data_IF_943313951987
#
_entry.id   IF_943313951987
#
_cell.length_a   1.000
_cell.length_b   1.000
_cell.length_c   1.000
_cell.angle_alpha   90.00
_cell.angle_beta   90.00
_cell.angle_gamma   90.00
#
_symmetry.space_group_name_H-M   'P 1'
#
loop_
_entity.id
_entity.type
_entity.pdbx_description
1 polymer ?
#
# COMPACT_ATOMS: atom_id res chain seq x y z
N UNK A 1 21.87 23.05 4.76
CA UNK A 1 21.92 21.29 4.27
C UNK A 1 21.28 20.95 5.32
N UNK A 2 19.69 21.04 5.15
CA UNK A 2 18.41 20.05 5.67
C UNK A 2 19.11 18.29 5.54
N UNK A 3 19.96 17.70 6.49
CA UNK A 3 19.61 16.29 6.29
C UNK A 3 18.30 15.63 5.73
N UNK A 4 18.06 15.31 4.45
CA UNK A 4 17.17 14.25 4.14
C UNK A 4 16.99 12.83 4.93
N UNK A 5 16.12 13.01 6.13
CA UNK A 5 15.75 11.98 6.79
C UNK A 5 14.32 11.70 6.66
N UNK A 6 13.79 12.35 5.98
CA UNK A 6 12.40 12.23 5.19
C UNK A 6 11.81 10.75 4.16
N UNK A 7 12.77 10.47 3.34
CA UNK A 7 12.92 9.42 2.28
C UNK A 7 13.79 8.29 2.27
N UNK A 8 13.60 7.65 3.64
CA UNK A 8 14.23 6.38 4.12
C UNK A 8 13.62 4.81 3.21
N UNK A 9 13.95 3.93 3.15
CA UNK A 9 13.33 2.92 2.89
C UNK A 9 13.39 2.40 4.67
N UNK A 10 12.26 1.60 5.37
CA UNK A 10 11.53 1.22 6.10
C UNK A 10 11.47 -0.15 6.21
N UNK A 11 12.30 -0.65 7.05
CA UNK A 11 12.80 -2.07 6.82
C UNK A 11 11.21 -3.04 6.92
N UNK A 12 10.49 -3.81 6.17
CA UNK A 12 9.41 -4.55 6.41
C UNK A 12 8.51 -3.77 6.10
N UNK A 13 8.54 -2.67 5.71
CA UNK A 13 7.55 -1.58 5.66
C UNK A 13 7.33 -1.22 3.84
N UNK A 14 8.40 -0.44 3.57
CA UNK A 14 8.92 0.53 1.97
C UNK A 14 10.22 0.13 1.40
N UNK A 15 10.27 0.56 0.80
CA UNK A 15 11.36 0.44 -0.22
C UNK A 15 11.34 1.82 -1.01
N UNK A 16 12.66 2.70 -0.65
CA UNK A 16 12.67 3.70 -1.45
C UNK A 16 13.79 4.01 -2.60
N UNK A 17 14.05 3.57 -3.56
CA UNK A 17 14.98 3.95 -5.14
C UNK A 17 15.03 5.38 -5.58
N UNK A 18 16.03 5.97 -5.77
CA UNK A 18 16.35 7.03 -6.08
C UNK A 18 17.99 6.79 -6.64
N UNK A 19 18.16 7.96 -7.36
CA UNK A 19 19.81 8.13 -7.81
C UNK A 19 20.31 9.44 -7.29
N UNK A 20 21.09 9.69 -6.93
CA UNK A 20 21.70 10.99 -6.14
C UNK A 20 22.14 11.92 -7.43
N UNK A 21 22.90 11.05 -8.71
CA UNK A 21 23.41 11.92 -9.71
C UNK A 21 22.55 12.16 -11.17
N UNK A 22 21.50 11.76 -10.93
CA UNK A 22 20.55 11.78 -11.87
C UNK A 22 19.16 11.67 -11.41
N UNK A 23 18.33 12.84 -11.58
CA UNK A 23 17.02 13.11 -11.62
C UNK A 23 15.87 14.29 -12.23
N UNK A 24 14.94 12.89 -12.64
CA UNK A 24 14.05 13.00 -13.27
C UNK A 24 12.46 14.17 -12.63
N UNK A 25 11.67 14.38 -13.62
CA UNK A 25 10.28 14.83 -12.69
C UNK A 25 9.39 13.59 -12.67
N UNK A 26 9.88 12.28 -12.24
CA UNK A 26 9.04 11.21 -11.78
C UNK A 26 8.84 10.43 -11.15
N UNK A 27 7.90 10.64 -10.34
CA UNK A 27 7.23 9.60 -9.41
C UNK A 27 6.42 8.56 -9.32
N UNK A 28 7.49 7.38 -8.99
CA UNK A 28 6.60 6.41 -9.29
C UNK A 28 5.92 5.57 -7.96
N UNK A 29 4.96 4.46 -8.05
CA UNK A 29 4.94 3.66 -6.66
C UNK A 29 4.32 2.51 -6.79
N UNK A 30 4.86 1.32 -6.10
CA UNK A 30 3.76 -0.01 -6.03
C UNK A 30 3.33 -0.43 -4.65
N UNK A 31 2.09 -0.36 -4.79
CA UNK A 31 1.56 -0.24 -3.52
C UNK A 31 1.15 -1.86 -3.16
N UNK A 32 1.02 -2.70 -4.26
CA UNK A 32 0.62 -4.02 -4.06
C UNK A 32 1.33 -5.20 -4.28
N UNK A 33 2.97 -5.21 -3.83
CA UNK A 33 3.81 -5.82 -4.93
C UNK A 33 4.36 -6.70 -3.61
N UNK A 34 3.97 -6.20 -2.54
CA UNK A 34 4.50 -6.70 -1.21
C UNK A 34 4.37 -8.11 -0.21
N UNK A 35 4.98 -8.70 -0.46
CA UNK A 35 4.89 -10.53 0.30
C UNK A 35 5.41 -10.34 2.12
N UNK A 36 5.96 -9.29 1.88
CA UNK A 36 6.66 -9.37 3.95
C UNK A 36 4.98 -9.46 4.62
N UNK A 37 4.98 -10.63 5.04
CA UNK A 37 3.97 -10.94 5.99
C UNK A 37 4.17 -9.85 7.72
N UNK A 38 3.20 -9.01 8.05
CA UNK A 38 3.60 -8.52 9.67
C UNK A 38 3.28 -9.66 10.14
N UNK A 39 4.17 -9.74 11.92
CA UNK A 39 4.16 -10.93 12.39
C UNK A 39 2.76 -10.68 13.31
N UNK A 40 1.59 -9.97 13.49
CA UNK A 40 0.25 -9.77 13.88
C UNK A 40 -0.52 -10.19 12.57
N UNK A 41 -0.06 -10.40 11.37
CA UNK A 41 -1.08 -11.04 10.49
C UNK A 41 -1.57 -12.46 10.72
N UNK A 42 -2.69 -12.65 11.06
CA UNK A 42 -3.09 -13.62 11.12
C UNK A 42 -4.64 -14.09 10.34
N UNK A 43 -4.32 -14.37 8.98
CA UNK A 43 -5.55 -14.56 7.78
C UNK A 43 -5.88 -15.65 8.05
N UNK A 44 -7.18 -15.99 7.43
CA UNK A 44 -7.75 -17.42 7.46
C UNK A 44 -7.00 -18.13 6.30
N UNK A 45 -7.31 -17.14 5.04
CA UNK A 45 -6.20 -17.27 4.01
C UNK A 45 -5.30 -18.27 3.80
N UNK A 46 -5.27 -19.30 3.16
CA UNK A 46 -3.77 -19.74 2.57
C UNK A 46 -2.84 -18.60 1.97
N UNK A 47 -1.43 -19.06 1.84
CA UNK A 47 -0.81 -18.41 1.08
C UNK A 47 -0.82 -18.53 -0.17
N UNK A 48 -1.64 -19.66 -1.20
CA UNK A 48 -2.25 -19.20 -2.54
C UNK A 48 -3.05 -18.33 -2.57
N UNK A 49 -3.89 -18.40 -1.10
CA UNK A 49 -4.96 -17.19 -1.95
C UNK A 49 -4.42 -15.90 -1.65
N UNK A 50 -3.41 -15.86 -0.80
CA UNK A 50 -3.25 -14.36 -0.77
C UNK A 50 -2.35 -14.04 -1.99
N UNK A 51 -1.42 -14.92 -2.18
CA UNK A 51 -0.76 -14.83 -3.63
C UNK A 51 -1.76 -13.84 -4.71
N UNK A 52 -2.88 -14.22 -5.05
CA UNK A 52 -4.08 -13.76 -6.07
C UNK A 52 -4.54 -12.75 -5.81
N UNK A 53 -4.32 -11.76 -4.55
CA UNK A 53 -4.52 -10.27 -4.45
C UNK A 53 -3.14 -9.54 -4.98
N UNK A 54 -1.71 -9.92 -5.30
CA UNK A 54 -0.72 -9.50 -5.04
C UNK A 54 -0.91 -9.30 -6.48
N UNK A 55 -0.35 -7.81 -7.24
CA UNK A 55 0.10 -7.14 -8.29
C UNK A 55 2.07 -7.69 -8.33
N UNK A 56 2.26 -9.13 -8.63
CA UNK A 56 3.12 -9.57 -8.56
C UNK A 56 3.92 -9.18 -9.42
N UNK A 57 5.00 -9.04 -9.09
CA UNK A 57 6.83 -7.92 -10.43
C UNK A 57 6.68 -7.11 -10.55
N UNK A 58 5.36 -5.83 -10.09
CA UNK A 58 5.42 -4.96 -10.57
C UNK A 58 6.41 -4.09 -10.03
N UNK A 59 6.86 -4.57 -8.97
CA UNK A 59 8.31 -3.62 -8.14
C UNK A 59 9.33 -4.01 -9.08
N UNK A 60 9.49 -5.11 -9.37
CA UNK A 60 10.74 -5.72 -9.94
C UNK A 60 10.77 -4.68 -11.36
N UNK A 61 10.33 -4.45 -12.30
CA UNK A 61 9.47 -3.49 -13.39
C UNK A 61 9.80 -2.29 -13.61
N UNK A 62 9.34 -1.41 -11.95
CA UNK A 62 9.58 -0.27 -12.01
C UNK A 62 11.46 0.18 -11.48
N UNK A 63 11.86 -0.55 -10.87
CA UNK A 63 13.05 -0.37 -9.69
C UNK A 63 13.73 0.62 -10.71
N UNK A 64 14.41 -0.57 -11.88
CA UNK A 64 15.38 -0.38 -12.72
C UNK A 64 15.19 1.10 -12.96
N UNK A 65 14.02 2.11 -13.38
CA UNK A 65 13.63 3.32 -13.88
C UNK A 65 14.54 4.69 -12.67
N UNK A 66 14.81 3.97 -11.47
CA UNK A 66 15.71 4.50 -10.74
C UNK A 66 16.85 5.33 -11.17
N UNK A 67 17.32 4.56 -11.59
CA UNK A 67 18.87 4.56 -12.63
C UNK A 67 18.51 5.60 -13.54
N UNK A 68 16.98 5.77 -14.14
CA UNK A 68 17.40 7.20 -15.40
C UNK A 68 16.93 8.67 -14.45
N UNK A 69 16.82 8.46 -13.09
CA UNK A 69 16.29 9.31 -12.08
C UNK A 69 14.93 9.47 -11.49
N UNK A 70 14.03 8.30 -12.24
CA UNK A 70 12.74 8.64 -11.16
C UNK A 70 13.06 8.28 -9.88
N UNK A 71 11.78 8.52 -9.06
CA UNK A 71 11.96 8.37 -7.32
C UNK A 71 10.71 7.20 -7.13
N UNK A 72 11.67 6.04 -6.75
CA UNK A 72 10.06 4.86 -7.00
C UNK A 72 9.60 4.42 -5.65
N UNK A 73 9.00 4.04 -4.76
CA UNK A 73 8.48 3.88 -3.73
C UNK A 73 7.61 2.33 -3.86
N UNK A 74 8.00 1.51 -3.33
CA UNK A 74 7.26 0.63 -2.90
C UNK A 74 7.08 -0.53 -1.59
N UNK A 75 5.67 -0.97 -1.66
CA UNK A 75 5.58 -1.21 -0.30
C UNK A 75 5.92 -2.83 -0.08
N UNK A 76 6.24 -2.79 0.96
CA UNK A 76 6.92 -4.28 1.46
C UNK A 76 5.90 -5.44 1.93
N UNK A 77 4.65 -4.62 2.79
CA UNK A 77 3.83 -5.44 3.43
C UNK A 77 2.53 -5.84 1.92
N UNK A 78 1.90 -7.09 2.10
CA UNK A 78 0.76 -7.08 1.51
C UNK A 78 -0.30 -5.83 1.36
N UNK A 79 -0.88 -6.12 0.50
CA UNK A 79 -2.35 -5.32 0.80
C UNK A 79 -3.61 -6.01 1.15
N UNK A 80 -3.23 -7.61 1.55
CA UNK A 80 -4.20 -7.97 2.50
C UNK A 80 -4.41 -7.74 3.41
N UNK A 81 -3.28 -7.03 4.15
CA UNK A 81 -2.56 -6.61 5.61
C UNK A 81 -3.65 -5.22 5.85
N UNK A 82 -3.18 -4.46 4.90
CA UNK A 82 -3.47 -3.22 4.75
C UNK A 82 -3.64 -2.55 3.29
N UNK A 83 -4.56 -2.09 2.54
CA UNK A 83 -4.14 -1.46 1.26
C UNK A 83 -3.68 0.06 1.31
N UNK A 84 -2.92 -0.05 0.93
CA UNK A 84 -2.52 1.44 0.47
C UNK A 84 -2.79 2.59 -0.37
N UNK A 85 -3.27 1.77 -1.39
CA UNK A 85 -4.25 2.13 -2.28
C UNK A 85 -5.78 2.15 -1.91
N UNK A 86 -5.98 2.21 -0.49
CA UNK A 86 -7.29 3.09 -0.34
C UNK A 86 -7.60 4.29 0.77
N UNK A 87 -8.20 4.91 0.93
CA UNK A 87 -8.65 5.84 1.95
C UNK A 87 -8.50 5.03 3.23
N UNK A 88 -7.49 5.54 3.83
CA UNK A 88 -7.90 5.22 5.85
C UNK A 88 -9.24 5.21 6.38
N UNK A 89 -10.07 6.65 5.58
CA UNK A 89 -11.75 6.02 5.54
C UNK A 89 -12.83 5.37 5.18
N UNK A 90 -12.04 4.48 4.35
CA UNK A 90 -12.73 2.89 3.81
C UNK A 90 -12.46 1.95 4.77
N UNK A 91 -12.95 1.95 5.98
CA UNK A 91 -13.02 0.93 6.30
C UNK A 91 -14.18 -0.01 7.18
N UNK A 92 -14.70 -0.78 6.82
CA UNK A 92 -15.68 -2.10 6.75
C UNK A 92 -15.84 -2.13 8.50
N UNK A 93 -16.80 -1.41 9.18
CA UNK A 93 -17.14 -1.88 10.77
C UNK A 93 -17.19 -2.78 11.54
N UNK A 94 -17.88 -3.17 10.36
CA UNK A 94 -18.55 -5.12 10.36
C UNK A 94 -17.69 -6.11 10.52
N UNK A 95 -16.14 -5.97 10.23
CA UNK A 95 -15.03 -6.73 10.56
C UNK A 95 -14.47 -6.24 12.07
N UNK A 96 -15.10 -4.93 12.92
CA UNK A 96 -14.55 -4.51 13.84
C UNK A 96 -14.74 -5.29 14.93
N UNK A 97 -14.50 -5.72 15.73
CA UNK A 97 -14.30 -5.45 17.52
C UNK A 97 -14.54 -4.39 18.06
N UNK A 98 -15.42 -3.39 18.45
CA UNK A 98 -16.10 -2.65 19.32
C UNK A 98 -16.10 -1.28 18.50
N UNK A 99 -16.41 -0.42 19.00
CA UNK A 99 -17.01 0.88 18.53
C UNK A 99 -16.12 1.70 17.29
N UNK A 100 -16.15 2.06 15.82
CA UNK A 100 -14.98 2.81 15.38
C UNK A 100 -15.21 4.19 15.71
N UNK A 101 -13.56 4.98 15.84
CA UNK A 101 -14.16 6.29 16.44
C UNK A 101 -13.96 7.40 15.39
N UNK A 102 -13.35 6.93 14.71
CA UNK A 102 -12.88 7.72 12.74
C UNK A 102 -14.08 7.70 12.19
N UNK A 103 -14.11 8.60 11.09
CA UNK A 103 -15.05 8.53 9.89
C UNK A 103 -15.11 7.35 9.13
N UNK A 104 -15.90 7.12 8.46
CA UNK A 104 -16.17 6.29 7.49
C UNK A 104 -16.69 6.36 6.11
N UNK A 105 -16.10 6.48 5.09
CA UNK A 105 -16.70 6.42 3.84
C UNK A 105 -16.69 5.25 3.36
N UNK A 106 -18.31 5.10 2.86
CA UNK A 106 -18.75 3.92 1.92
C UNK A 106 -18.63 4.34 0.92
N UNK A 107 -17.71 3.25 -0.14
CA UNK A 107 -17.31 2.87 -1.41
C UNK A 107 -18.37 1.81 -1.92
N UNK A 108 -18.08 1.75 -3.29
CA UNK A 108 -18.57 0.75 -4.31
C UNK A 108 -17.13 -1.13 -3.78
N UNK A 109 -15.60 -0.51 -3.73
CA UNK A 109 -15.23 -1.16 -2.87
C UNK A 109 -15.16 -1.57 -1.46
N UNK A 110 -15.33 -0.81 -1.03
CA UNK A 110 -15.92 -1.56 0.68
C UNK A 110 -17.15 -2.37 0.42
N UNK A 111 -18.10 -2.34 -0.73
CA UNK A 111 -19.57 -2.99 -0.41
C UNK A 111 -19.00 -4.57 -0.69
N UNK A 112 -17.67 -4.64 -1.73
CA UNK A 112 -17.47 -5.96 -2.39
C UNK A 112 -16.24 -6.36 -1.38
N UNK A 113 -15.69 -6.15 -0.03
CA UNK A 113 -15.00 -6.21 1.14
C UNK A 113 -14.03 -6.26 0.24
N UNK A 114 -13.23 -4.70 -0.24
CA UNK A 114 -12.14 -4.32 -0.34
C UNK A 114 -11.70 -3.19 -0.19
N UNK A 115 -12.40 -2.80 1.45
CA UNK A 115 -11.73 -2.15 2.14
C UNK A 115 -10.48 -1.53 2.19
N UNK A 116 -9.63 -0.56 3.13
CA UNK A 116 -8.66 -0.39 3.96
C UNK A 116 -8.23 -1.76 4.03
N UNK A 117 -9.32 -2.26 5.13
CA UNK A 117 -8.94 -3.67 5.56
C UNK A 117 -9.23 -4.49 4.68
N UNK A 118 -9.15 -5.59 4.29
CA UNK A 118 -9.86 -6.49 3.31
C UNK A 118 -10.30 -7.16 4.62
N UNK A 119 -12.06 -7.42 3.82
CA UNK A 119 -13.03 -8.21 4.42
C UNK A 119 -12.77 -9.86 4.18
N UNK A 120 -12.84 -9.90 2.32
CA UNK A 120 -12.81 -11.32 1.98
C UNK A 120 -11.84 -11.52 1.00
N UNK A 121 -11.02 -12.74 1.20
CA UNK A 121 -9.83 -13.01 0.25
C UNK A 121 -10.49 -13.22 -0.94
N UNK A 122 -11.36 -14.15 -1.68
CA UNK A 122 -12.12 -14.71 -2.34
C UNK A 122 -13.64 -14.27 -2.08
N UNK A 123 -14.14 -14.64 -3.17
CA UNK A 123 -16.02 -14.08 -2.90
C UNK A 123 -16.90 -14.93 -1.88
N UNK A 124 -16.81 -14.18 -0.88
CA UNK A 124 -17.93 -14.67 0.36
C UNK A 124 -16.80 -15.74 1.33
N UNK A 125 -15.58 -15.39 1.12
CA UNK A 125 -14.34 -15.99 1.68
C UNK A 125 -13.52 -15.51 3.27
N UNK A 126 -14.02 -15.29 4.43
CA UNK A 126 -13.59 -14.20 5.15
C UNK A 126 -12.11 -14.14 5.37
N UNK A 127 -11.46 -13.39 5.40
CA UNK A 127 -10.17 -12.99 5.89
C UNK A 127 -9.42 -13.18 7.09
N UNK A 128 -10.31 -13.53 7.91
CA UNK A 128 -10.40 -13.14 9.56
C UNK A 128 -11.26 -14.36 10.10
N UNK A 129 -10.30 -15.10 10.96
CA UNK A 129 -11.62 -15.87 11.92
C UNK A 129 -12.45 -14.87 12.74
N UNK A 130 -11.77 -13.98 13.20
CA UNK A 130 -12.55 -13.01 14.28
C UNK A 130 -12.28 -11.51 13.51
N UNK A 131 -12.94 -10.70 14.46
CA UNK A 131 -13.19 -9.65 14.10
C UNK A 131 -12.08 -8.84 15.14
N UNK A 132 -11.15 -8.14 14.16
CA UNK A 132 -9.99 -7.20 14.63
C UNK A 132 -10.44 -6.41 15.35
N UNK A 133 -9.97 -6.04 16.83
CA UNK A 133 -9.66 -4.47 17.30
C UNK A 133 -9.79 -3.69 16.81
N UNK A 134 -10.37 -2.44 17.35
CA UNK A 134 -10.06 -0.54 17.36
C UNK A 134 -8.47 -0.60 16.62
N UNK A 135 -7.79 -1.14 18.13
CA UNK A 135 -6.15 -0.76 18.46
C UNK A 135 -5.74 -1.63 17.21
N UNK A 136 -5.57 -2.81 16.65
CA UNK A 136 -5.09 -3.22 15.51
C UNK A 136 -5.40 -2.83 14.31
N UNK A 137 -6.57 -2.34 14.19
CA UNK A 137 -6.66 -1.62 12.60
C UNK A 137 -5.73 -0.52 12.72
N UNK A 138 -5.78 0.69 14.06
CA UNK A 138 -5.49 1.82 14.12
C UNK A 138 -3.65 1.86 14.09
N UNK A 139 -3.08 0.89 14.76
CA UNK A 139 -2.17 -0.32 14.84
C UNK A 139 -1.22 -0.32 13.01
N UNK A 140 -2.24 -1.15 12.10
CA UNK A 140 -1.86 -0.86 10.69
C UNK A 140 -1.69 0.23 10.13
N UNK A 141 -2.58 1.04 10.69
CA UNK A 141 -2.50 2.85 9.95
C UNK A 141 -1.31 3.46 10.11
N UNK A 142 -0.95 3.39 11.41
CA UNK A 142 0.01 4.35 11.96
C UNK A 142 1.08 3.39 11.76
N UNK A 143 1.51 1.86 11.27
CA UNK A 143 2.92 1.85 11.27
C UNK A 143 2.98 1.21 9.97
N UNK A 144 2.02 1.26 8.77
CA UNK A 144 2.10 0.61 7.86
C UNK A 144 1.63 1.74 6.42
N UNK A 145 0.16 2.04 6.56
CA UNK A 145 -0.10 3.19 5.27
C UNK A 145 -0.05 4.89 5.84
N UNK A 146 0.52 5.33 7.31
CA UNK A 146 0.79 6.23 7.56
C UNK A 146 1.93 6.68 6.78
N UNK A 147 2.96 5.60 6.99
CA UNK A 147 4.45 5.93 7.06
C UNK A 147 4.49 5.48 5.25
N UNK A 148 3.70 4.48 4.53
CA UNK A 148 4.06 4.87 3.50
C UNK A 148 3.11 6.17 2.35
N UNK A 149 2.14 6.82 2.86
CA UNK A 149 1.77 7.80 2.31
C UNK A 149 2.57 8.87 2.40
N UNK A 150 3.22 9.52 3.61
CA UNK A 150 4.49 10.12 3.98
C UNK A 150 5.42 10.07 3.60
N UNK A 151 6.08 8.88 3.13
CA UNK A 151 6.96 8.83 1.84
C UNK A 151 6.41 9.24 0.62
N UNK A 152 5.46 8.84 0.10
CA UNK A 152 5.17 8.66 -0.75
C UNK A 152 4.79 10.59 -1.20
N UNK A 153 4.36 11.41 0.09
CA UNK A 153 3.99 12.90 -0.51
C UNK A 153 5.51 13.57 -0.41
N UNK A 154 6.53 13.08 0.48
CA UNK A 154 8.03 13.74 0.73
C UNK A 154 8.38 13.66 -0.40
N UNK A 155 8.52 12.48 -1.36
CA UNK A 155 9.14 12.12 -2.75
C UNK A 155 8.13 13.26 -3.73
N UNK A 156 6.82 13.32 -3.99
CA UNK A 156 6.07 14.13 -4.82
C UNK A 156 6.70 15.73 -4.99
N UNK A 157 6.42 15.95 -3.48
CA UNK A 157 7.16 17.62 -3.03
C UNK A 157 8.21 17.58 -2.99
N UNK A 158 9.53 16.97 -3.10
CA UNK A 158 10.78 17.44 -3.29
C UNK A 158 10.77 17.27 -4.82
N UNK A 159 10.18 16.32 -5.67
CA UNK A 159 10.42 16.64 -7.33
C UNK A 159 9.93 17.79 -7.51
N UNK A 160 8.51 17.95 -7.33
CA UNK A 160 7.68 19.28 -7.56
C UNK A 160 8.87 20.21 -7.26
N UNK A 161 9.06 20.19 -6.36
CA UNK A 161 9.88 21.46 -5.63
C UNK A 161 11.17 21.47 -6.75
N UNK A 162 11.63 20.60 -6.86
CA UNK A 162 12.76 20.70 -8.09
C UNK A 162 12.60 20.75 -9.76
N UNK A 163 11.37 20.69 -10.12
CA UNK A 163 11.46 20.58 -11.55
C UNK A 163 9.88 21.63 -11.61
N UNK A 164 9.25 22.18 -11.03
CA UNK A 164 8.00 22.79 -10.73
C UNK A 164 6.66 21.74 -11.48
N UNK A 165 6.95 20.61 -12.01
CA UNK A 165 5.91 19.83 -12.75
C UNK A 165 6.38 18.61 -12.89
N UNK A 166 5.18 17.16 -12.02
CA UNK A 166 6.28 16.14 -12.42
C UNK A 166 5.03 14.85 -12.99
N UNK A 167 5.66 14.06 -13.06
CA UNK A 167 4.78 13.06 -13.64
C UNK A 167 4.18 11.59 -12.51
N UNK A 168 3.38 11.85 -11.97
CA UNK A 168 3.36 10.41 -11.10
C UNK A 168 2.08 9.45 -11.27
N UNK A 169 2.90 8.25 -11.33
CA UNK A 169 2.20 6.72 -11.84
C UNK A 169 2.16 5.83 -10.69
N UNK A 170 1.29 5.55 -10.46
CA UNK A 170 0.94 4.47 -9.44
C UNK A 170 0.20 3.16 -10.27
N UNK A 171 1.39 2.38 -10.32
CA UNK A 171 1.64 0.57 -11.25
C UNK A 171 0.75 -0.44 -10.30
N UNK A 172 0.10 -0.89 -11.22
CA UNK A 172 -0.28 -2.09 -10.67
C UNK A 172 -0.70 -3.18 -12.20
N UNK A 173 -1.20 -4.26 -11.73
CA UNK A 173 -0.81 -5.59 -12.76
C UNK A 173 -2.42 -5.57 -12.80
N UNK A 174 -2.99 -6.12 -14.08
CA UNK A 174 -4.62 -6.53 -14.17
C UNK A 174 -4.29 -7.87 -14.16
N UNK A 175 -5.44 -8.50 -14.24
CA UNK A 175 -5.62 -10.21 -15.09
C UNK A 175 -5.95 -9.73 -16.69
N UNK A 176 -5.40 -11.17 -17.41
CA UNK A 176 -5.04 -10.89 -18.68
C UNK A 176 -7.09 -11.17 -19.32
N UNK A 177 -7.36 -12.04 -18.55
CA UNK A 177 -8.67 -12.17 -18.44
C UNK A 177 -9.59 -11.86 -17.32
N UNK A 178 -10.75 -10.56 -17.71
CA UNK A 178 -11.75 -10.53 -16.59
C UNK A 178 -12.42 -11.73 -16.52
N UNK A 179 -12.86 -11.48 -15.25
CA UNK A 179 -13.33 -12.28 -15.06
C UNK A 179 -15.17 -12.37 -15.47
N UNK A 180 -15.97 -12.79 -16.75
CA UNK A 180 -16.76 -12.57 -16.97
C UNK A 180 -17.64 -13.29 -16.56
#
# INVERSE_FOLDING_TARGET
MTTDASNKSIKDVLRVYRQSRISAPIVYDSPHSGIINPPDFRPTATDSQLKTARDAFVDELIIDSSNLGAAVLVADFPRTYIDPNRSKSEVDISIINGKWPHDVEVTKKLDVGMGLIRKYILPNVPMYSKKLTVSEVENRIKNYWSPYHQSLQNLLEEKLSEFGSIFYINWHSMKSKGNQ
#
